data_IF_409388495554
#
_entry.id   IF_409388495554
#
_cell.length_a   1.000
_cell.length_b   1.000
_cell.length_c   1.000
_cell.angle_alpha   90.00
_cell.angle_beta   90.00
_cell.angle_gamma   90.00
#
_symmetry.space_group_name_H-M   'P 1'
#
loop_
_entity.id
_entity.type
_entity.pdbx_description
1 polymer ?
#
# COMPACT_ATOMS: atom_id res chain seq x y z
N UNK A 1 32.63 -82.42 -85.49
CA UNK A 1 32.13 -80.90 -85.95
C UNK A 1 30.44 -80.34 -85.30
N UNK A 2 29.85 -80.76 -85.76
CA UNK A 2 28.23 -79.82 -85.61
C UNK A 2 27.74 -80.23 -84.39
N UNK A 3 27.92 -81.41 -84.25
CA UNK A 3 27.34 -81.82 -82.72
C UNK A 3 28.74 -81.58 -81.45
N UNK A 4 29.86 -81.42 -81.58
CA UNK A 4 30.49 -81.08 -80.72
C UNK A 4 30.75 -79.84 -79.97
N UNK A 5 30.55 -78.88 -81.47
CA UNK A 5 29.83 -77.60 -80.78
C UNK A 5 28.47 -77.45 -80.11
N UNK A 6 27.94 -78.29 -80.52
CA UNK A 6 26.24 -77.72 -79.48
C UNK A 6 26.76 -78.71 -78.15
N UNK A 7 27.66 -79.59 -77.91
CA UNK A 7 27.49 -80.33 -76.75
C UNK A 7 28.49 -79.27 -75.88
N UNK A 8 29.53 -78.82 -76.32
CA UNK A 8 30.43 -77.25 -75.80
C UNK A 8 29.25 -76.40 -75.68
N UNK A 9 28.79 -76.04 -76.57
CA UNK A 9 27.80 -74.66 -76.10
C UNK A 9 26.95 -74.83 -75.08
N UNK A 10 26.57 -75.84 -75.29
CA UNK A 10 25.22 -76.31 -73.80
C UNK A 10 26.02 -76.39 -72.30
N UNK A 11 27.53 -77.16 -72.25
CA UNK A 11 28.19 -77.10 -71.18
C UNK A 11 28.17 -75.70 -70.80
N UNK A 12 28.91 -75.08 -71.65
CA UNK A 12 29.54 -73.45 -71.21
C UNK A 12 28.08 -72.60 -70.95
N UNK A 13 26.90 -72.96 -71.13
CA UNK A 13 25.35 -72.20 -70.93
C UNK A 13 25.54 -72.96 -69.44
N UNK A 14 25.40 -74.26 -69.16
CA UNK A 14 25.30 -74.94 -67.95
C UNK A 14 26.23 -74.48 -66.59
N UNK A 15 27.45 -74.02 -67.36
CA UNK A 15 28.33 -73.61 -66.30
C UNK A 15 28.13 -71.75 -65.42
N UNK A 16 27.70 -71.14 -66.80
CA UNK A 16 26.61 -69.90 -67.06
C UNK A 16 25.94 -69.97 -65.80
N UNK A 17 25.09 -70.61 -66.01
CA UNK A 17 23.60 -70.70 -65.27
C UNK A 17 23.81 -71.08 -64.00
N UNK A 18 24.88 -72.08 -63.70
CA UNK A 18 25.69 -72.44 -62.48
C UNK A 18 26.42 -71.06 -61.47
N UNK A 19 27.24 -70.64 -62.24
CA UNK A 19 27.42 -69.22 -62.00
C UNK A 19 26.87 -67.79 -61.42
N UNK A 20 25.85 -67.98 -62.51
CA UNK A 20 24.85 -67.33 -62.67
C UNK A 20 23.53 -67.16 -60.94
N UNK A 21 23.57 -68.95 -60.71
CA UNK A 21 22.54 -69.00 -59.77
C UNK A 21 23.44 -68.90 -58.63
N UNK A 22 24.78 -69.36 -58.56
CA UNK A 22 25.38 -69.40 -57.12
C UNK A 22 25.85 -67.75 -56.74
N UNK A 23 26.29 -67.00 -57.95
CA UNK A 23 26.25 -65.44 -57.21
C UNK A 23 24.83 -64.94 -56.64
N UNK A 24 23.94 -65.09 -57.37
CA UNK A 24 22.43 -64.86 -56.98
C UNK A 24 22.46 -65.21 -55.70
N UNK A 25 22.48 -66.46 -55.25
CA UNK A 25 22.34 -67.11 -54.17
C UNK A 25 23.46 -66.54 -52.73
N UNK A 26 24.37 -66.25 -53.41
CA UNK A 26 25.08 -65.52 -52.58
C UNK A 26 24.46 -64.10 -52.13
N UNK A 27 24.53 -63.47 -52.91
CA UNK A 27 23.57 -61.96 -53.01
C UNK A 27 22.66 -61.70 -51.76
N UNK A 28 21.42 -62.90 -52.33
CA UNK A 28 20.36 -63.50 -51.17
C UNK A 28 20.76 -63.79 -49.88
N UNK A 29 21.39 -64.29 -49.65
CA UNK A 29 22.07 -64.23 -48.16
C UNK A 29 22.92 -63.55 -47.52
N UNK A 30 23.79 -62.44 -48.61
CA UNK A 30 24.20 -61.44 -47.86
C UNK A 30 23.25 -59.75 -47.74
N UNK A 31 22.09 -60.09 -48.71
CA UNK A 31 20.87 -58.97 -48.10
C UNK A 31 20.29 -59.25 -47.27
N UNK A 32 19.80 -60.67 -46.82
CA UNK A 32 19.25 -61.32 -45.60
C UNK A 32 20.03 -61.06 -44.39
N UNK A 33 21.36 -61.19 -44.56
CA UNK A 33 22.24 -61.26 -43.37
C UNK A 33 21.93 -59.62 -42.99
N UNK A 34 22.45 -58.67 -44.34
CA UNK A 34 22.53 -57.50 -43.66
C UNK A 34 21.37 -56.63 -43.17
N UNK A 35 20.10 -56.97 -43.27
CA UNK A 35 18.15 -56.96 -42.70
C UNK A 35 18.74 -57.32 -41.81
N UNK A 36 18.92 -58.99 -41.30
CA UNK A 36 18.74 -59.38 -39.88
C UNK A 36 19.66 -58.41 -38.75
N UNK A 37 20.50 -58.31 -39.12
CA UNK A 37 21.83 -57.00 -38.43
C UNK A 37 21.26 -55.67 -38.16
N UNK A 38 20.79 -55.24 -39.57
CA UNK A 38 20.04 -53.61 -39.23
C UNK A 38 19.19 -53.98 -38.46
N UNK A 39 18.21 -54.98 -38.32
CA UNK A 39 16.87 -55.18 -37.27
C UNK A 39 16.91 -55.38 -35.81
N UNK A 40 18.16 -56.13 -35.82
CA UNK A 40 18.57 -56.27 -34.42
C UNK A 40 19.27 -54.82 -34.04
N UNK A 41 20.13 -54.46 -34.65
CA UNK A 41 21.04 -53.07 -34.56
C UNK A 41 19.46 -51.81 -33.70
N UNK A 42 18.29 -52.18 -34.40
CA UNK A 42 16.83 -51.04 -34.20
C UNK A 42 16.50 -51.29 -33.16
N UNK A 43 16.55 -53.04 -33.01
CA UNK A 43 15.78 -53.19 -32.09
C UNK A 43 16.41 -52.72 -30.58
N UNK A 44 17.74 -52.91 -30.10
CA UNK A 44 18.49 -52.43 -29.17
C UNK A 44 18.55 -51.26 -29.24
N UNK A 45 18.35 -50.40 -30.58
CA UNK A 45 18.18 -48.62 -30.20
C UNK A 45 17.27 -47.88 -30.07
N UNK A 46 16.20 -49.29 -30.07
CA UNK A 46 14.70 -48.85 -29.60
C UNK A 46 14.24 -49.36 -28.52
N UNK A 47 14.89 -50.24 -27.39
CA UNK A 47 15.10 -50.68 -26.40
C UNK A 47 16.02 -49.74 -25.16
N UNK A 48 16.86 -49.10 -25.85
CA UNK A 48 17.74 -47.91 -25.06
C UNK A 48 17.04 -46.77 -24.73
N UNK A 49 16.19 -46.43 -26.13
CA UNK A 49 15.49 -45.09 -25.94
C UNK A 49 14.23 -45.26 -25.07
N UNK A 50 13.89 -46.16 -25.25
CA UNK A 50 12.49 -46.89 -24.01
C UNK A 50 13.15 -46.87 -23.00
N UNK A 51 14.61 -47.33 -22.44
CA UNK A 51 14.90 -46.91 -21.27
C UNK A 51 15.68 -46.11 -20.66
N UNK A 52 16.00 -44.82 -21.50
CA UNK A 52 16.10 -43.48 -21.46
C UNK A 52 14.94 -42.78 -21.03
N UNK A 53 13.87 -43.19 -21.93
CA UNK A 53 12.43 -42.45 -21.92
C UNK A 53 11.65 -42.69 -20.12
N UNK A 54 12.05 -44.46 -20.31
CA UNK A 54 11.28 -44.20 -18.61
C UNK A 54 12.05 -43.77 -17.76
N UNK A 55 13.86 -43.58 -17.64
CA UNK A 55 14.12 -43.03 -16.76
C UNK A 55 14.34 -41.48 -16.69
N UNK A 56 13.75 -41.18 -17.60
CA UNK A 56 13.14 -39.50 -17.44
C UNK A 56 11.75 -39.17 -17.12
N UNK A 57 10.85 -40.43 -17.66
CA UNK A 57 9.13 -39.87 -17.20
C UNK A 57 9.20 -40.27 -15.57
N UNK A 58 10.18 -41.31 -14.73
CA UNK A 58 9.83 -41.86 -13.40
C UNK A 58 9.95 -40.64 -12.33
N UNK A 59 10.96 -40.01 -12.64
CA UNK A 59 11.08 -38.68 -11.55
C UNK A 59 10.06 -37.81 -11.90
N UNK A 60 9.52 -37.58 -13.07
CA UNK A 60 8.36 -36.81 -13.50
C UNK A 60 6.56 -37.19 -13.05
N UNK A 61 6.61 -38.38 -13.14
CA UNK A 61 5.55 -38.74 -12.19
C UNK A 61 5.52 -38.86 -11.01
N UNK A 62 6.14 -38.99 -9.87
CA UNK A 62 5.71 -38.21 -8.80
C UNK A 62 5.75 -36.86 -8.80
N UNK A 63 4.16 -36.95 -7.75
CA UNK A 63 3.30 -35.83 -7.73
C UNK A 63 4.03 -34.89 -6.95
N UNK A 64 3.96 -33.62 -6.75
CA UNK A 64 3.92 -32.52 -5.92
C UNK A 64 3.73 -32.62 -5.00
N UNK A 65 2.45 -33.55 -4.57
CA UNK A 65 2.02 -33.95 -3.18
C UNK A 65 3.04 -35.02 -2.47
N UNK A 66 4.01 -35.57 -3.00
CA UNK A 66 5.34 -35.87 -2.55
C UNK A 66 6.21 -35.71 -2.38
N UNK A 67 6.98 -34.41 -3.07
CA UNK A 67 7.91 -33.96 -2.74
C UNK A 67 8.15 -32.98 -1.60
N UNK A 68 9.02 -33.70 -1.19
CA UNK A 68 9.47 -32.90 0.37
C UNK A 68 11.04 -32.39 0.20
N UNK A 69 10.79 -30.82 0.82
CA UNK A 69 11.67 -30.44 0.79
C UNK A 69 12.88 -29.84 2.42
N UNK A 70 14.22 -30.26 2.12
CA UNK A 70 14.76 -30.32 3.37
C UNK A 70 15.05 -28.87 3.69
N UNK A 71 14.43 -28.48 4.64
CA UNK A 71 14.73 -26.94 5.37
C UNK A 71 15.73 -27.28 6.77
N UNK A 72 17.03 -26.77 6.72
CA UNK A 72 17.72 -26.39 7.59
C UNK A 72 17.09 -25.15 8.66
N UNK A 73 16.32 -25.14 9.58
CA UNK A 73 16.24 -24.16 10.27
C UNK A 73 17.32 -23.78 11.26
N UNK A 74 17.72 -22.26 11.24
CA UNK A 74 19.19 -21.18 12.26
C UNK A 74 18.90 -22.07 13.46
N UNK A 75 19.18 -22.65 13.87
CA UNK A 75 18.98 -23.24 15.08
C UNK A 75 19.01 -25.08 15.58
N UNK A 76 18.80 -25.40 14.92
CA UNK A 76 18.77 -27.24 14.89
C UNK A 76 19.35 -27.71 13.53
N UNK A 77 20.41 -28.62 14.21
CA UNK A 77 21.13 -29.58 13.32
C UNK A 77 20.65 -30.54 12.50
N UNK A 78 19.36 -31.27 12.60
CA UNK A 78 18.63 -31.61 12.06
C UNK A 78 17.89 -31.58 11.10
N UNK A 79 18.00 -31.97 9.70
CA UNK A 79 17.37 -30.96 8.60
C UNK A 79 15.75 -31.76 8.76
N UNK A 80 14.54 -30.84 8.70
CA UNK A 80 13.36 -30.98 8.72
C UNK A 80 12.69 -31.11 6.96
N UNK A 81 12.51 -32.47 6.67
CA UNK A 81 11.16 -32.73 5.68
C UNK A 81 10.37 -31.93 5.92
N UNK A 82 9.92 -31.32 5.22
CA UNK A 82 8.39 -31.09 4.74
C UNK A 82 7.79 -31.27 3.70
N UNK A 83 6.79 -31.90 3.10
CA UNK A 83 5.95 -31.42 1.85
C UNK A 83 6.18 -29.97 1.19
N UNK A 84 6.16 -30.26 -0.10
CA UNK A 84 6.25 -28.94 -0.92
C UNK A 84 4.67 -28.19 -0.55
N UNK A 85 3.96 -29.21 -1.19
CA UNK A 85 2.70 -28.36 -0.28
C UNK A 85 2.26 -28.08 0.53
N UNK A 86 2.44 -28.18 1.73
CA UNK A 86 2.20 -27.54 2.99
C UNK A 86 3.23 -26.06 3.16
N UNK A 87 4.40 -26.06 2.66
CA UNK A 87 5.02 -25.03 2.43
C UNK A 87 4.14 -23.67 1.59
N UNK A 88 3.86 -23.99 0.27
CA UNK A 88 3.13 -23.03 -0.60
C UNK A 88 2.06 -22.70 0.13
N UNK A 89 1.28 -23.67 0.61
CA UNK A 89 0.04 -23.27 1.68
C UNK A 89 0.40 -22.53 2.69
N UNK A 90 1.69 -22.55 3.38
CA UNK A 90 1.50 -21.87 4.56
C UNK A 90 2.27 -20.89 3.82
N UNK A 91 2.87 -20.45 3.12
CA UNK A 91 3.04 -19.39 2.09
C UNK A 91 1.95 -18.32 1.89
N UNK A 92 1.20 -19.31 1.25
CA UNK A 92 -0.19 -18.43 0.61
C UNK A 92 -1.12 -18.14 1.67
N UNK A 93 -1.45 -18.60 2.45
CA UNK A 93 -2.13 -18.24 3.90
C UNK A 93 -1.12 -16.71 4.65
N UNK A 94 -0.23 -17.09 4.96
CA UNK A 94 1.43 -15.84 5.06
C UNK A 94 0.83 -14.54 4.26
N UNK A 95 0.70 -14.73 3.12
CA UNK A 95 0.35 -13.87 2.20
C UNK A 95 -0.69 -12.90 2.14
N UNK A 96 -1.48 -14.23 2.32
CA UNK A 96 -3.44 -13.34 2.59
C UNK A 96 -3.18 -12.59 3.95
N UNK A 97 -2.43 -13.43 5.10
CA UNK A 97 -2.34 -12.38 6.28
C UNK A 97 -2.00 -11.53 6.19
N UNK A 98 -0.60 -11.00 5.28
CA UNK A 98 -0.26 -9.74 4.88
C UNK A 98 -0.26 -9.21 4.61
N UNK A 99 -1.22 -9.62 3.66
CA UNK A 99 -1.77 -8.26 2.66
C UNK A 99 -3.30 -7.85 3.36
N UNK A 100 -3.98 -8.95 4.03
CA UNK A 100 -4.86 -8.32 4.99
C UNK A 100 -4.67 -7.02 6.14
N UNK A 101 -3.45 -7.08 6.61
CA UNK A 101 -2.82 -5.95 7.61
C UNK A 101 -2.11 -5.12 6.89
N UNK A 102 -1.73 -5.16 5.60
CA UNK A 102 -1.31 -4.13 4.39
C UNK A 102 -2.55 -3.47 4.67
N UNK A 103 -4.07 -4.08 4.23
CA UNK A 103 -4.88 -2.96 3.58
C UNK A 103 -5.31 -2.66 4.97
N UNK A 104 -5.17 -2.76 5.94
CA UNK A 104 -5.87 -2.38 7.56
C UNK A 104 -4.82 -0.84 7.33
N UNK A 105 -3.73 -1.13 7.58
CA UNK A 105 -2.50 -0.04 7.77
C UNK A 105 -3.12 0.94 6.62
N UNK A 106 -3.35 0.57 5.47
CA UNK A 106 -3.82 1.52 4.52
C UNK A 106 -5.25 2.11 4.90
N UNK A 107 -6.46 1.63 5.64
CA UNK A 107 -7.77 1.99 5.25
C UNK A 107 -7.07 3.18 6.62
N UNK A 108 -6.32 2.96 8.05
CA UNK A 108 -6.32 3.25 9.19
C UNK A 108 -5.38 4.78 8.94
N UNK A 109 -4.23 4.35 7.80
CA UNK A 109 -3.65 5.49 7.42
C UNK A 109 -4.69 7.07 6.49
N UNK A 110 -5.43 6.42 5.79
CA UNK A 110 -6.45 7.23 5.23
C UNK A 110 -7.57 7.95 6.28
N UNK A 111 -7.81 7.25 7.04
CA UNK A 111 -8.80 7.78 7.93
C UNK A 111 -7.60 8.84 9.13
N UNK A 112 -6.93 8.38 9.45
CA UNK A 112 -5.90 9.13 10.15
C UNK A 112 -5.88 11.10 9.58
N UNK A 113 -5.88 10.68 7.88
CA UNK A 113 -5.54 11.67 6.95
C UNK A 113 -6.79 12.23 6.91
N UNK A 114 -8.09 11.87 6.77
CA UNK A 114 -9.76 12.79 6.72
C UNK A 114 -9.85 13.43 8.01
N UNK A 115 -8.94 12.90 9.14
CA UNK A 115 -9.04 13.46 10.50
C UNK A 115 -8.15 15.02 10.60
N UNK A 116 -7.13 14.74 10.16
CA UNK A 116 -6.46 15.71 9.81
C UNK A 116 -6.85 16.70 8.86
N UNK A 117 -7.19 16.98 7.86
CA UNK A 117 -7.80 17.48 7.18
C UNK A 117 -9.40 18.10 7.72
N UNK A 118 -9.95 17.46 8.82
CA UNK A 118 -10.85 18.00 9.62
C UNK A 118 -10.63 19.13 10.68
N UNK A 119 -9.46 18.35 11.41
CA UNK A 119 -8.64 19.66 12.20
C UNK A 119 -8.51 20.55 11.82
N UNK A 120 -7.88 20.52 10.62
CA UNK A 120 -7.72 21.62 9.42
C UNK A 120 -8.32 22.39 9.21
N UNK A 121 -9.52 22.45 8.74
CA UNK A 121 -10.64 22.91 8.67
C UNK A 121 -11.30 23.70 10.04
N UNK A 122 -11.44 22.74 11.26
CA UNK A 122 -11.51 23.64 12.44
C UNK A 122 -10.64 24.89 12.76
N UNK A 123 -9.49 24.36 12.28
CA UNK A 123 -8.33 25.53 12.91
C UNK A 123 -8.50 27.29 12.04
N UNK A 124 -8.55 26.73 10.32
CA UNK A 124 -8.14 27.29 9.45
C UNK A 124 -9.14 27.88 8.84
N UNK A 125 -10.61 27.28 9.19
CA UNK A 125 -11.99 27.64 8.72
C UNK A 125 -12.17 27.86 7.14
N UNK A 126 -12.40 28.78 5.93
CA UNK A 126 -13.03 28.86 5.08
C UNK A 126 -11.48 28.13 3.98
N UNK A 127 -10.48 28.64 4.31
CA UNK A 127 -8.92 28.48 3.59
C UNK A 127 -8.67 26.98 3.42
N UNK A 128 -8.88 26.16 4.68
CA UNK A 128 -8.98 24.52 4.28
C UNK A 128 -9.86 24.52 3.59
N UNK A 129 -11.23 24.83 3.35
CA UNK A 129 -11.90 23.97 2.16
C UNK A 129 -11.58 23.96 0.84
N UNK A 130 -10.73 25.27 0.31
CA UNK A 130 -10.24 24.99 -1.02
C UNK A 130 -8.95 23.98 -1.11
N UNK A 131 -8.44 23.61 0.11
CA UNK A 131 -7.09 22.68 0.00
C UNK A 131 -8.33 21.01 -0.52
N UNK A 132 -9.28 21.16 0.26
CA UNK A 132 -9.87 19.69 0.39
C UNK A 132 -10.75 19.63 -0.63
N UNK A 133 -11.39 20.75 -1.41
CA UNK A 133 -11.71 20.75 -2.88
C UNK A 133 -10.88 20.22 -4.44
N UNK A 134 -9.37 20.01 -3.89
CA UNK A 134 -8.38 19.91 -4.77
C UNK A 134 -8.41 18.55 -4.84
N UNK A 135 -8.90 17.62 -3.69
CA UNK A 135 -8.48 15.85 -3.52
C UNK A 135 -9.69 15.62 -3.75
N UNK A 136 -10.68 16.07 -4.25
CA UNK A 136 -11.93 15.37 -4.21
C UNK A 136 -12.20 14.54 -5.57
N UNK A 137 -11.18 15.07 -6.68
CA UNK A 137 -11.19 14.07 -7.85
C UNK A 137 -10.62 12.49 -7.68
N UNK A 138 -9.72 12.27 -6.57
CA UNK A 138 -9.16 11.10 -5.87
C UNK A 138 -9.59 9.82 -4.75
N UNK A 139 -10.56 10.54 -4.17
CA UNK A 139 -11.55 10.03 -3.37
C UNK A 139 -12.37 8.88 -3.63
N UNK A 140 -12.73 7.59 -3.36
CA UNK A 140 -13.74 6.74 -3.36
C UNK A 140 -14.78 7.60 -3.07
N UNK A 141 -16.05 7.14 -3.37
CA UNK A 141 -16.93 7.47 -3.17
C UNK A 141 -17.58 7.45 -1.80
N UNK A 142 -17.57 6.62 -0.76
CA UNK A 142 -17.89 6.37 0.21
C UNK A 142 -16.59 7.40 1.44
N UNK A 143 -15.56 7.65 1.02
CA UNK A 143 -14.39 8.54 1.48
C UNK A 143 -15.30 9.99 1.39
N UNK A 144 -14.99 10.33 0.36
CA UNK A 144 -15.81 11.60 0.12
C UNK A 144 -16.84 12.35 0.82
N UNK A 145 -18.19 11.24 1.23
CA UNK A 145 -19.25 11.35 1.95
C UNK A 145 -18.45 11.72 3.33
N UNK A 146 -17.88 10.54 4.23
CA UNK A 146 -16.99 10.99 5.16
C UNK A 146 -16.60 12.19 5.64
N UNK A 147 -15.78 12.29 4.32
CA UNK A 147 -14.90 14.23 4.55
C UNK A 147 -15.75 15.31 4.15
N UNK A 148 -17.04 15.09 3.59
CA UNK A 148 -17.41 16.14 3.45
C UNK A 148 -18.96 16.11 4.82
N UNK A 149 -18.90 15.07 5.46
CA UNK A 149 -19.63 14.93 7.17
C UNK A 149 -18.36 16.00 7.99
N UNK A 150 -17.73 15.47 7.67
CA UNK A 150 -15.94 16.10 8.71
C UNK A 150 -15.88 17.71 8.65
N UNK A 151 -16.04 17.94 7.20
CA UNK A 151 -15.60 19.35 6.94
C UNK A 151 -16.94 20.04 7.09
N UNK A 152 -18.47 19.39 7.16
CA UNK A 152 -19.57 20.33 7.64
C UNK A 152 -19.60 20.11 9.32
N UNK A 153 -19.04 19.36 10.17
CA UNK A 153 -18.96 19.48 11.25
C UNK A 153 -17.91 20.47 11.91
N UNK A 154 -17.24 20.59 11.18
CA UNK A 154 -15.24 20.97 11.62
C UNK A 154 -16.05 22.69 11.39
N UNK A 155 -16.85 22.74 10.18
CA UNK A 155 -17.48 23.98 9.79
C UNK A 155 -18.36 24.81 10.92
N UNK A 156 -19.16 23.99 11.33
CA UNK A 156 -19.69 25.01 12.28
C UNK A 156 -19.59 25.02 13.51
N UNK A 157 -18.38 24.23 14.34
CA UNK A 157 -17.76 24.51 14.99
C UNK A 157 -16.84 25.68 15.33
N UNK A 158 -16.03 26.21 14.07
CA UNK A 158 -15.50 27.31 13.97
C UNK A 158 -16.22 28.40 13.60
N UNK A 159 -17.60 28.43 13.05
CA UNK A 159 -18.80 29.21 13.03
C UNK A 159 -18.98 29.60 14.76
N UNK A 160 -19.38 28.89 15.42
CA UNK A 160 -19.84 28.47 16.80
C UNK A 160 -18.91 29.38 17.35
N UNK A 161 -17.18 29.13 17.02
CA UNK A 161 -16.37 29.64 17.99
C UNK A 161 -16.23 31.24 17.53
N UNK A 162 -16.79 31.42 16.12
CA UNK A 162 -16.11 33.09 15.83
C UNK A 162 -17.77 33.37 16.49
N UNK A 163 -18.83 33.11 16.89
CA UNK A 163 -20.09 33.81 17.49
C UNK A 163 -19.55 34.38 18.51
N UNK A 164 -18.77 33.15 19.16
CA UNK A 164 -18.69 33.40 20.77
C UNK A 164 -17.44 34.32 20.92
N UNK A 165 -16.76 34.56 20.15
CA UNK A 165 -15.39 35.22 20.32
C UNK A 165 -16.06 37.02 19.62
N UNK A 166 -17.05 37.22 18.96
CA UNK A 166 -18.25 38.25 18.67
C UNK A 166 -18.87 39.04 19.41
N UNK A 167 -19.43 38.14 20.84
CA UNK A 167 -20.39 38.12 21.20
C UNK A 167 -19.11 38.66 23.06
N UNK A 168 -18.16 38.00 22.89
CA UNK A 168 -17.43 38.29 24.07
C UNK A 168 -16.30 39.97 23.77
N UNK A 169 -16.05 40.29 22.33
CA UNK A 169 -15.45 41.51 21.74
C UNK A 169 -17.09 42.63 22.09
N UNK A 170 -17.84 42.15 21.53
CA UNK A 170 -19.19 43.27 22.11
C UNK A 170 -19.33 43.49 24.02
N UNK A 171 -19.16 42.53 24.59
CA UNK A 171 -19.31 42.24 26.12
C UNK A 171 -18.11 43.34 26.56
N UNK A 172 -16.67 43.02 26.20
CA UNK A 172 -15.78 44.06 26.36
C UNK A 172 -15.54 45.57 25.97
N UNK A 173 -16.43 45.85 24.94
CA UNK A 173 -16.60 46.72 24.28
C UNK A 173 -17.77 47.61 25.09
N UNK A 174 -18.97 47.07 25.72
CA UNK A 174 -19.68 47.48 26.75
C UNK A 174 -19.32 47.72 27.83
N UNK A 175 -18.34 47.36 28.54
CA UNK A 175 -17.50 47.43 29.65
C UNK A 175 -16.62 48.43 29.76
N UNK A 176 -15.78 48.80 28.58
CA UNK A 176 -15.13 50.13 28.58
C UNK A 176 -16.04 50.78 28.15
N UNK A 177 -17.10 50.84 27.64
CA UNK A 177 -18.19 52.32 27.72
C UNK A 177 -18.53 52.44 29.47
N UNK A 178 -19.17 51.29 30.10
CA UNK A 178 -19.13 51.47 31.37
C UNK A 178 -18.26 51.99 32.10
N UNK A 179 -16.86 51.67 32.42
CA UNK A 179 -15.53 52.44 33.00
C UNK A 179 -15.76 53.68 32.81
N UNK A 180 -15.70 54.02 31.39
CA UNK A 180 -15.43 55.08 30.69
C UNK A 180 -16.36 56.36 31.74
N UNK A 181 -18.04 55.65 31.32
CA UNK A 181 -18.46 56.37 32.46
C UNK A 181 -18.88 56.75 33.33
N UNK A 182 -18.19 55.37 34.21
CA UNK A 182 -17.70 55.66 35.82
C UNK A 182 -16.47 56.62 35.79
N UNK A 183 -15.91 56.50 34.97
CA UNK A 183 -14.41 57.61 34.97
C UNK A 183 -14.76 59.00 35.48
N UNK A 184 -15.88 59.33 33.94
CA UNK A 184 -16.39 60.10 33.79
C UNK A 184 -17.33 60.92 35.02
N UNK A 185 -17.71 60.02 35.42
CA UNK A 185 -18.58 60.11 36.51
C UNK A 185 -17.82 61.04 38.08
N UNK A 186 -16.73 59.99 38.21
CA UNK A 186 -16.23 60.47 39.47
C UNK A 186 -15.09 61.01 39.05
N UNK A 187 -14.82 61.65 38.12
CA UNK A 187 -14.28 62.76 37.94
C UNK A 187 -14.78 64.02 37.98
N UNK A 188 -16.30 64.14 37.49
CA UNK A 188 -17.06 65.21 37.79
C UNK A 188 -17.67 65.23 39.40
N UNK A 189 -17.81 64.31 40.01
CA UNK A 189 -17.75 64.33 41.35
C UNK A 189 -16.24 64.73 42.76
N UNK A 190 -15.23 64.57 42.02
CA UNK A 190 -13.87 65.19 42.89
C UNK A 190 -13.56 66.20 42.56
N UNK A 191 -14.57 66.64 40.81
CA UNK A 191 -14.30 68.51 40.70
C UNK A 191 -14.85 68.91 41.86
N UNK A 192 -16.49 68.83 42.08
CA UNK A 192 -17.40 69.12 42.52
C UNK A 192 -16.68 69.33 43.97
N UNK A 193 -16.34 68.26 44.65
CA UNK A 193 -15.97 68.10 46.18
C UNK A 193 -15.07 69.20 46.04
N UNK A 194 -13.84 68.96 45.41
CA UNK A 194 -12.76 70.15 45.53
C UNK A 194 -12.82 71.63 45.48
N UNK A 195 -14.29 71.78 44.34
CA UNK A 195 -14.90 73.36 44.45
C UNK A 195 -15.74 73.80 46.06
N UNK A 196 -16.62 72.70 46.43
CA UNK A 196 -17.17 72.87 47.72
C UNK A 196 -15.86 73.12 48.79
N UNK A 197 -15.08 72.20 49.10
CA UNK A 197 -13.52 72.17 49.75
C UNK A 197 -13.31 73.87 49.93
N UNK A 198 -12.95 73.99 48.69
CA UNK A 198 -12.18 75.33 48.22
C UNK A 198 -13.31 76.63 48.91
N UNK A 199 -14.61 76.73 48.54
CA UNK A 199 -15.51 77.38 48.51
C UNK A 199 -15.70 77.75 50.57
N UNK A 200 -15.65 76.25 51.41
CA UNK A 200 -15.94 76.06 52.62
C UNK A 200 -14.50 76.59 53.47
N UNK A 201 -13.50 76.21 52.27
CA UNK A 201 -12.50 76.97 53.08
C UNK A 201 -12.11 78.70 53.15
N UNK A 202 -12.92 79.18 52.05
CA UNK A 202 -12.61 80.23 51.74
C UNK A 202 -13.74 81.28 52.67
N UNK A 203 -14.66 80.59 52.97
CA UNK A 203 -15.62 81.09 54.11
C UNK A 203 -15.05 80.88 55.41
N UNK A 204 -14.19 79.89 56.02
CA UNK A 204 -13.56 80.10 56.94
C UNK A 204 -12.37 81.00 57.10
N UNK A 205 -11.61 81.50 56.17
CA UNK A 205 -10.92 81.98 56.34
C UNK A 205 -11.50 83.76 56.32
N UNK A 206 -12.57 84.00 55.59
CA UNK A 206 -13.10 85.75 55.19
C UNK A 206 -13.75 85.03 56.79
N UNK A 207 -14.30 84.27 57.48
CA UNK A 207 -14.99 83.96 59.18
C UNK A 207 -13.77 84.74 60.17
N UNK A 208 -12.56 83.63 59.51
CA UNK A 208 -11.29 84.04 60.73
C UNK A 208 -10.81 85.06 60.39
N UNK A 209 -10.72 86.28 59.63
CA UNK A 209 -10.61 87.33 59.01
C UNK A 209 -10.95 88.60 59.87
N UNK A 210 -12.62 88.66 59.57
CA UNK A 210 -13.69 89.47 60.41
C UNK A 210 -12.89 89.36 61.93
N UNK A 211 -12.69 87.99 62.76
CA UNK A 211 -12.67 88.02 63.94
C UNK A 211 -11.48 88.54 64.25
N UNK A 212 -10.38 88.22 63.56
CA UNK A 212 -9.52 88.90 63.65
C UNK A 212 -9.14 90.22 63.43
N UNK A 213 -10.12 91.67 62.52
CA UNK A 213 -10.33 92.72 62.53
C UNK A 213 -11.15 92.77 63.80
N UNK A 214 -11.83 92.20 64.19
CA UNK A 214 -12.85 92.90 65.81
C UNK A 214 -11.87 92.76 67.04
N UNK A 215 -10.82 91.39 66.89
CA UNK A 215 -10.24 92.06 68.21
C UNK A 215 -8.83 92.75 68.25
N UNK A 216 -8.81 93.08 66.64
CA UNK A 216 -7.66 94.06 66.60
C UNK A 216 -8.03 95.38 67.06
N UNK A 217 -9.58 95.95 66.56
CA UNK A 217 -10.66 96.98 66.83
C UNK A 217 -10.79 96.98 68.39
N UNK A 218 -10.45 96.28 69.32
CA UNK A 218 -10.55 96.05 70.63
C UNK A 218 -9.26 97.00 71.37
#
# INVERSE_FOLDING_TARGET
MALEVAVHTIGQLEQYRNTVHDTITEDFDNVEKNLLTSLEELSVDLDNHIGELTSIEEPLKNSLDTETLSIIQDGHEEPREVLLQDQVSAFRKLREDKEEVLRKLWEDWENVQLQLIGLAAEVLGQDALTFAQVRDEDLKPGQKEKLQNTLTAARRLFDEKGKHHEGLEQDLGGFQESISRIANKTEKAVVEMQQQYNSQKSKLFKGLHRHIELLAAL
#
